data_IF_545752210570
#
_entry.id   IF_545752210570
#
_cell.length_a   1.000
_cell.length_b   1.000
_cell.length_c   1.000
_cell.angle_alpha   90.00
_cell.angle_beta   90.00
_cell.angle_gamma   90.00
#
_symmetry.space_group_name_H-M   'P 1'
#
loop_
_entity.id
_entity.type
_entity.pdbx_description
1 polymer ?
#
# COMPACT_ATOMS: atom_id res chain seq x y z
N UNK A 1 25.76 6.25 0.73
CA UNK A 1 25.78 5.22 0.12
C UNK A 1 24.60 6.22 -1.52
N UNK A 2 24.88 5.79 -2.25
CA UNK A 2 23.59 6.57 -3.32
C UNK A 2 21.94 6.14 -3.12
N UNK A 3 21.63 7.09 -2.58
CA UNK A 3 19.89 6.52 -2.20
C UNK A 3 18.95 6.24 -3.49
N UNK A 4 19.71 6.21 -4.68
CA UNK A 4 19.24 6.25 -6.26
C UNK A 4 19.30 4.38 -6.55
N UNK A 5 20.39 3.61 -5.84
CA UNK A 5 20.74 2.42 -6.36
C UNK A 5 19.42 1.12 -6.53
N UNK A 6 18.67 1.38 -4.81
CA UNK A 6 17.30 0.20 -4.90
C UNK A 6 16.37 0.60 -6.04
N UNK A 7 16.16 1.54 -5.89
CA UNK A 7 14.79 2.10 -7.30
C UNK A 7 15.21 1.56 -8.45
N UNK A 8 16.79 1.78 -8.66
CA UNK A 8 17.19 1.46 -10.15
C UNK A 8 17.13 -0.43 -10.09
N UNK A 9 17.89 -0.61 -9.29
CA UNK A 9 17.46 -2.53 -9.46
C UNK A 9 16.13 -2.79 -9.16
N UNK A 10 15.37 -2.33 -8.77
CA UNK A 10 13.90 -2.70 -8.33
C UNK A 10 13.34 -2.56 -9.89
N UNK A 11 13.17 -1.33 -10.62
CA UNK A 11 12.70 -0.92 -12.07
C UNK A 11 13.89 -1.45 -13.19
N UNK A 12 15.00 -1.87 -12.84
CA UNK A 12 15.86 -3.25 -13.89
C UNK A 12 14.88 -4.56 -13.74
N UNK A 13 14.68 -5.00 -12.19
CA UNK A 13 14.01 -6.34 -12.40
C UNK A 13 12.91 -6.04 -12.69
N UNK A 14 11.55 -4.80 -12.48
CA UNK A 14 10.18 -5.33 -13.05
C UNK A 14 10.67 -4.88 -14.66
N UNK A 15 11.24 -4.37 -15.08
CA UNK A 15 11.66 -4.14 -16.48
C UNK A 15 12.00 -5.49 -17.53
N UNK A 16 12.82 -6.75 -16.96
CA UNK A 16 12.96 -7.62 -16.94
C UNK A 16 11.80 -9.03 -16.95
N UNK A 17 11.38 -8.99 -15.51
CA UNK A 17 10.21 -9.67 -15.39
C UNK A 17 9.30 -8.83 -16.55
N UNK A 18 8.77 -7.96 -16.84
CA UNK A 18 7.75 -7.60 -17.79
C UNK A 18 8.07 -7.99 -19.28
N UNK A 19 9.78 -7.61 -19.59
CA UNK A 19 9.98 -8.70 -20.81
C UNK A 19 9.98 -10.15 -21.23
N UNK A 20 10.33 -10.79 -19.84
CA UNK A 20 10.02 -12.21 -19.91
C UNK A 20 8.80 -12.23 -20.53
N UNK A 21 8.00 -12.04 -19.14
CA UNK A 21 6.44 -12.15 -19.36
C UNK A 21 5.92 -11.73 -20.49
N UNK A 22 6.80 -11.00 -20.98
CA UNK A 22 5.94 -10.18 -22.64
C UNK A 22 6.11 -11.04 -23.52
N UNK A 23 7.51 -11.62 -23.64
CA UNK A 23 7.80 -12.92 -24.25
C UNK A 23 7.34 -14.27 -24.62
N UNK A 24 7.13 -14.67 -22.91
CA UNK A 24 6.31 -16.23 -22.96
C UNK A 24 4.59 -15.84 -23.38
N UNK A 25 4.45 -14.84 -22.74
CA UNK A 25 2.85 -14.23 -23.25
C UNK A 25 2.65 -14.20 -24.66
N UNK A 26 3.24 -13.56 -25.17
CA UNK A 26 3.26 -13.59 -26.84
C UNK A 26 3.30 -15.12 -27.44
N UNK A 27 4.15 -15.96 -27.07
CA UNK A 27 3.91 -17.25 -27.26
C UNK A 27 2.88 -18.37 -26.75
N UNK A 28 2.34 -17.84 -25.82
CA UNK A 28 0.93 -18.58 -25.39
C UNK A 28 -0.18 -18.42 -25.91
N UNK A 29 -0.13 -16.44 -26.67
CA UNK A 29 -1.75 -16.34 -26.72
C UNK A 29 -1.78 -16.76 -28.14
N UNK A 30 -0.64 -17.27 -28.80
CA UNK A 30 -1.30 -17.72 -30.47
C UNK A 30 -2.62 -18.74 -29.93
N UNK A 31 -2.47 -19.62 -28.88
CA UNK A 31 -3.09 -20.36 -28.99
C UNK A 31 -4.48 -20.43 -27.77
N UNK A 32 -4.84 -19.03 -27.25
CA UNK A 32 -6.00 -18.82 -26.28
C UNK A 32 -6.74 -17.66 -26.68
N UNK A 33 -7.60 -17.80 -27.33
CA UNK A 33 -8.33 -16.67 -27.57
C UNK A 33 -9.17 -15.57 -26.72
N UNK A 34 -10.10 -14.72 -26.99
CA UNK A 34 -10.91 -13.45 -26.40
C UNK A 34 -11.04 -13.50 -24.81
N UNK A 35 -10.94 -14.68 -24.09
CA UNK A 35 -10.90 -14.52 -22.55
C UNK A 35 -9.95 -14.10 -21.71
N UNK A 36 -9.09 -14.01 -22.29
CA UNK A 36 -7.33 -13.57 -22.02
C UNK A 36 -7.61 -12.42 -22.20
N UNK A 37 -8.09 -11.17 -23.22
CA UNK A 37 -8.28 -9.41 -23.17
C UNK A 37 -9.04 -9.44 -22.11
N UNK A 38 -10.15 -10.00 -22.11
CA UNK A 38 -11.66 -9.41 -21.05
C UNK A 38 -11.29 -9.65 -19.34
N UNK A 39 -10.08 -10.77 -19.21
CA UNK A 39 -9.86 -10.85 -17.78
C UNK A 39 -8.44 -9.62 -17.60
N UNK A 40 -7.45 -9.65 -18.44
CA UNK A 40 -6.40 -8.58 -18.27
C UNK A 40 -7.07 -7.43 -18.37
N UNK A 41 -8.24 -6.62 -19.09
CA UNK A 41 -8.88 -5.51 -18.89
C UNK A 41 -9.55 -6.15 -17.44
N UNK A 42 -10.28 -6.42 -17.72
CA UNK A 42 -11.41 -6.16 -15.91
C UNK A 42 -10.07 -6.37 -14.54
N UNK A 43 -9.00 -6.83 -14.98
CA UNK A 43 -8.05 -6.65 -13.71
C UNK A 43 -7.19 -5.79 -13.23
N UNK A 44 -6.93 -5.04 -14.74
CA UNK A 44 -6.23 -3.59 -14.85
C UNK A 44 -7.16 -2.95 -13.91
N UNK A 45 -8.59 -2.53 -14.65
CA UNK A 45 -9.53 -1.62 -14.14
C UNK A 45 -9.95 -1.63 -12.81
N UNK A 46 -10.35 -2.90 -12.64
CA UNK A 46 -10.46 -3.20 -11.18
C UNK A 46 -9.30 -2.73 -9.81
N UNK A 47 -7.96 -2.65 -10.55
CA UNK A 47 -6.91 -2.57 -9.89
C UNK A 47 -6.98 -1.51 -9.98
N UNK A 48 -6.90 -0.64 -10.85
CA UNK A 48 -6.81 0.64 -11.05
C UNK A 48 -7.90 1.56 -9.89
N UNK A 49 -8.58 1.04 -10.49
CA UNK A 49 -9.64 1.78 -9.13
C UNK A 49 -9.37 1.69 -7.62
N UNK A 50 -9.11 0.27 -7.62
CA UNK A 50 -8.98 0.53 -6.19
C UNK A 50 -7.51 1.15 -5.84
N UNK A 51 -6.56 1.39 -6.57
CA UNK A 51 -5.73 2.29 -6.24
C UNK A 51 -6.25 3.79 -5.86
N UNK A 52 -7.00 4.32 -7.09
CA UNK A 52 -7.85 5.67 -6.85
C UNK A 52 -8.73 5.73 -5.90
N UNK A 53 -9.30 4.63 -5.16
CA UNK A 53 -10.20 4.69 -3.84
C UNK A 53 -9.48 4.45 -2.61
N UNK A 54 -7.90 4.02 -2.92
CA UNK A 54 -6.88 3.22 -1.29
C UNK A 54 -7.27 4.39 -0.34
N UNK A 55 -6.65 3.62 0.69
CA UNK A 55 -6.70 4.15 1.72
C UNK A 55 -5.45 4.60 2.61
N UNK A 56 -6.06 6.13 2.71
CA UNK A 56 -5.05 6.93 3.74
C UNK A 56 -4.14 6.20 4.94
N UNK A 57 -3.17 5.86 4.91
CA UNK A 57 -2.60 5.12 6.04
C UNK A 57 -2.00 6.51 7.19
N UNK A 58 -1.92 6.18 8.70
CA UNK A 58 -0.94 6.68 9.36
C UNK A 58 0.61 7.31 9.08
N UNK A 59 0.77 8.38 9.05
CA UNK A 59 2.06 8.49 8.92
C UNK A 59 2.26 9.21 7.05
N UNK A 60 1.01 9.50 6.32
CA UNK A 60 1.04 9.89 5.09
C UNK A 60 1.46 8.65 4.02
N UNK A 61 1.19 7.12 4.84
CA UNK A 61 1.08 6.27 4.14
C UNK A 61 0.21 5.76 3.11
N UNK A 62 0.04 5.17 2.40
CA UNK A 62 -1.17 4.54 1.25
C UNK A 62 -1.24 3.13 0.91
N UNK A 63 -2.64 2.77 1.57
CA UNK A 63 -2.95 0.98 1.04
C UNK A 63 -4.07 0.86 0.21
N UNK A 64 -3.54 -0.22 -0.53
CA UNK A 64 -5.19 -0.15 -1.59
C UNK A 64 -5.16 -2.10 -2.10
N UNK A 65 -6.04 -2.57 -2.36
CA UNK A 65 -6.46 -3.68 -2.47
C UNK A 65 -5.86 -4.42 -3.66
N UNK A 66 -4.60 -3.48 -3.91
CA UNK A 66 -3.81 -4.11 -5.46
C UNK A 66 -3.45 -5.18 -5.19
N UNK A 67 -3.11 -5.72 -4.25
CA UNK A 67 -2.07 -6.84 -3.23
C UNK A 67 -3.08 -8.37 -3.72
N UNK A 68 -4.23 -8.28 -3.62
CA UNK A 68 -5.39 -8.71 -3.79
C UNK A 68 -5.58 -9.06 -5.27
N UNK A 69 -5.71 -8.22 -6.36
CA UNK A 69 -5.68 -8.13 -7.85
C UNK A 69 -4.46 -8.76 -8.23
N UNK A 70 -3.56 -8.89 -8.22
CA UNK A 70 -2.02 -9.17 -8.22
C UNK A 70 -2.06 -10.72 -7.82
N UNK A 71 -2.38 -10.71 -6.80
CA UNK A 71 -2.96 -12.60 -6.11
C UNK A 71 -3.38 -13.30 -7.42
N UNK A 72 -4.70 -12.21 -7.26
CA UNK A 72 -5.65 -12.75 -8.51
C UNK A 72 -5.09 -13.67 -9.87
N UNK A 73 -4.31 -12.41 -10.09
CA UNK A 73 -3.32 -12.82 -11.64
C UNK A 73 -2.45 -13.66 -11.52
N UNK A 74 -1.84 -13.80 -10.54
CA UNK A 74 -1.03 -14.91 -10.37
C UNK A 74 -1.52 -16.46 -9.99
N UNK A 75 -2.52 -16.23 -9.23
CA UNK A 75 -3.70 -17.58 -9.60
C UNK A 75 -4.19 -18.27 -10.92
N UNK A 76 -4.76 -16.92 -11.41
CA UNK A 76 -5.07 -17.23 -12.46
C UNK A 76 -4.53 -18.03 -13.90
N UNK A 77 -3.23 -17.11 -13.40
CA UNK A 77 -2.68 -17.50 -15.48
C UNK A 77 -1.19 -17.57 -14.65
N UNK A 78 -0.45 -17.26 -13.84
CA UNK A 78 1.15 -17.78 -13.37
C UNK A 78 1.27 -16.29 -13.11
N UNK A 79 2.65 -16.30 -12.78
CA UNK A 79 3.52 -14.87 -12.74
C UNK A 79 3.58 -14.15 -13.83
N UNK A 80 3.49 -14.55 -15.26
CA UNK A 80 3.79 -13.77 -16.25
C UNK A 80 2.68 -13.01 -16.70
N UNK A 81 1.57 -13.28 -15.86
CA UNK A 81 0.15 -12.50 -16.09
C UNK A 81 0.36 -11.60 -15.10
N UNK A 82 1.00 -12.27 -13.92
CA UNK A 82 0.73 -11.03 -13.02
C UNK A 82 1.63 -9.59 -13.26
N UNK A 83 2.73 -9.69 -13.96
CA UNK A 83 3.78 -9.21 -14.48
C UNK A 83 3.55 -8.33 -15.20
N UNK A 84 2.46 -8.62 -16.13
CA UNK A 84 1.83 -7.73 -16.86
C UNK A 84 0.51 -6.66 -16.24
N UNK A 85 -0.12 -7.48 -15.47
CA UNK A 85 -1.01 -6.61 -14.64
C UNK A 85 -0.64 -5.78 -13.82
N UNK A 86 0.31 -5.76 -12.85
CA UNK A 86 0.78 -5.06 -11.92
C UNK A 86 1.38 -3.55 -12.40
N UNK A 87 1.96 -3.32 -13.57
CA UNK A 87 2.51 -2.18 -13.62
C UNK A 87 1.11 -1.65 -14.75
N UNK A 88 0.15 -2.11 -15.28
CA UNK A 88 -0.83 -1.89 -16.37
C UNK A 88 -1.70 -0.64 -14.79
N UNK A 89 -2.19 -1.91 -13.88
CA UNK A 89 -3.09 -1.13 -13.16
C UNK A 89 -2.01 -0.23 -12.53
N UNK A 90 -0.78 -0.04 -12.07
CA UNK A 90 -0.41 0.83 -11.33
C UNK A 90 -0.34 2.14 -12.05
N UNK A 91 0.19 1.53 -13.43
CA UNK A 91 0.41 3.01 -14.42
C UNK A 91 -1.22 3.72 -14.66
N UNK A 92 -2.21 3.39 -14.98
CA UNK A 92 -3.24 3.22 -14.73
C UNK A 92 -4.01 4.28 -13.78
N UNK A 93 -3.59 3.70 -12.57
CA UNK A 93 -4.13 4.15 -10.94
C UNK A 93 -3.54 5.07 -10.75
N UNK A 94 -2.37 5.47 -10.57
CA UNK A 94 -1.17 6.52 -10.18
C UNK A 94 -1.42 7.39 -10.83
N UNK A 95 -0.67 7.77 -12.55
CA UNK A 95 -0.64 8.29 -13.19
C UNK A 95 -1.87 9.03 -13.42
N UNK A 96 -2.99 8.55 -14.19
CA UNK A 96 -3.80 8.21 -15.13
C UNK A 96 -5.42 8.94 -13.84
N UNK A 97 -5.47 8.24 -12.71
CA UNK A 97 -6.16 8.61 -11.96
C UNK A 97 -6.36 9.41 -10.72
N UNK A 98 -4.72 8.97 -10.19
CA UNK A 98 -4.62 9.98 -8.83
C UNK A 98 -3.61 11.01 -9.34
N UNK A 99 -3.05 10.70 -10.77
CA UNK A 99 -2.27 12.09 -11.18
C UNK A 99 -0.81 12.49 -10.50
N UNK A 100 -0.34 11.09 -10.16
CA UNK A 100 0.95 11.11 -8.67
C UNK A 100 2.12 12.06 -9.90
N UNK A 101 3.30 12.16 -9.61
CA UNK A 101 4.13 12.03 -10.36
C UNK A 101 4.77 10.89 -11.03
N UNK A 102 5.17 10.97 -12.39
CA UNK A 102 5.75 9.77 -12.56
C UNK A 102 6.90 8.92 -12.10
N UNK A 103 7.68 9.58 -11.33
CA UNK A 103 8.80 9.16 -10.01
C UNK A 103 8.21 7.98 -9.86
N UNK A 104 7.02 8.95 -8.54
CA UNK A 104 6.58 8.08 -7.59
C UNK A 104 5.63 6.83 -8.16
N UNK A 105 4.62 7.16 -9.67
CA UNK A 105 3.86 5.80 -10.18
C UNK A 105 4.89 4.84 -10.56
N UNK A 106 6.30 5.21 -11.09
CA UNK A 106 7.22 4.18 -11.72
C UNK A 106 7.80 3.46 -10.29
N UNK A 107 8.43 4.20 -9.07
CA UNK A 107 9.14 3.15 -8.10
C UNK A 107 7.36 2.25 -7.80
N UNK A 108 6.34 2.87 -7.42
CA UNK A 108 5.08 1.83 -7.21
C UNK A 108 4.96 0.57 -8.29
N UNK A 109 5.11 0.63 -9.77
CA UNK A 109 5.01 0.37 -10.51
C UNK A 109 5.98 -0.87 -10.35
N UNK A 110 7.04 -0.05 -10.10
CA UNK A 110 8.67 -1.45 -10.30
C UNK A 110 8.39 -2.35 -9.22
N UNK A 111 7.83 -1.89 -7.79
CA UNK A 111 7.68 -2.74 -6.52
C UNK A 111 6.62 -3.59 -6.45
N UNK A 112 5.78 -3.20 -7.32
CA UNK A 112 4.26 -4.11 -7.58
C UNK A 112 4.83 -5.22 -8.39
N UNK A 113 5.28 -5.17 -9.30
CA UNK A 113 5.55 -5.88 -10.53
C UNK A 113 6.52 -6.99 -10.30
N UNK A 114 8.05 -6.44 -9.85
CA UNK A 114 9.26 -6.93 -9.36
C UNK A 114 8.51 -8.03 -8.48
N UNK A 115 8.03 -7.34 -7.45
CA UNK A 115 7.81 -8.58 -5.93
C UNK A 115 6.23 -9.35 -6.43
N UNK A 116 5.43 -9.11 -7.31
CA UNK A 116 4.39 -10.14 -7.73
C UNK A 116 5.47 -11.29 -8.94
N UNK A 117 5.97 -10.43 -9.37
CA UNK A 117 6.61 -11.49 -10.81
C UNK A 117 7.63 -12.63 -9.56
N UNK A 118 8.57 -12.15 -8.51
CA UNK A 118 9.40 -13.41 -7.75
C UNK A 118 8.31 -13.70 -6.81
N UNK A 119 7.36 -13.08 -6.12
CA UNK A 119 6.80 -14.39 -5.21
C UNK A 119 5.63 -15.23 -6.33
N UNK A 120 5.67 -14.96 -7.42
CA UNK A 120 4.81 -15.78 -8.25
C UNK A 120 5.53 -16.95 -9.06
N UNK A 121 7.13 -16.48 -9.32
CA UNK A 121 7.87 -17.69 -9.27
C UNK A 121 8.31 -18.61 -8.46
N UNK A 122 8.30 -18.00 -7.04
CA UNK A 122 8.35 -18.95 -5.56
C UNK A 122 7.24 -19.61 -5.74
N UNK A 123 5.60 -19.57 -5.74
CA UNK A 123 5.09 -20.12 -6.04
C UNK A 123 4.66 -21.36 -7.07
N UNK A 124 4.91 -20.86 -8.20
CA UNK A 124 4.96 -22.11 -9.09
C UNK A 124 6.12 -23.33 -9.03
N UNK A 125 7.77 -23.05 -8.18
CA UNK A 125 8.33 -23.26 -7.99
C UNK A 125 7.84 -24.62 -6.63
N UNK A 126 7.37 -24.13 -5.95
CA UNK A 126 6.49 -24.59 -4.99
C UNK A 126 5.71 -25.74 -5.51
N UNK A 127 5.39 -26.02 -6.51
CA UNK A 127 3.79 -26.73 -7.36
C UNK A 127 2.64 -25.44 -7.24
N UNK A 128 2.70 -24.96 -7.12
CA UNK A 128 1.12 -23.89 -7.24
C UNK A 128 0.89 -24.17 -8.85
N UNK A 129 -0.57 -24.43 -8.48
CA UNK A 129 -1.22 -24.90 -9.77
C UNK A 129 -1.75 -23.14 -10.12
N UNK A 130 -2.60 -23.38 -11.75
CA UNK A 130 -2.95 -21.91 -12.13
C UNK A 130 -3.99 -22.02 -12.41
N UNK A 131 -5.36 -21.30 -12.45
CA UNK A 131 -6.47 -21.59 -13.05
C UNK A 131 -7.39 -22.20 -11.73
N UNK A 132 -8.19 -23.19 -12.62
CA UNK A 132 -9.35 -24.61 -11.58
C UNK A 132 -8.01 -25.32 -11.15
N UNK A 133 -6.82 -25.61 -11.02
CA UNK A 133 -5.99 -26.60 -10.83
C UNK A 133 -5.97 -25.49 -9.35
N UNK A 134 -5.26 -24.30 -9.20
CA UNK A 134 -5.16 -23.53 -8.04
C UNK A 134 -6.11 -23.90 -7.22
N UNK A 135 -7.66 -24.12 -7.26
CA UNK A 135 -8.47 -24.92 -5.78
C UNK A 135 -8.08 -26.32 -5.20
N UNK A 136 -7.33 -26.93 -5.92
CA UNK A 136 -6.89 -28.27 -5.37
C UNK A 136 -6.50 -28.18 -4.03
N UNK A 137 -6.66 -29.62 -3.25
CA UNK A 137 -6.63 -29.08 -2.08
C UNK A 137 -4.72 -29.26 -1.37
N UNK A 138 -4.23 -29.92 -2.60
CA UNK A 138 -2.93 -30.27 -3.05
C UNK A 138 -1.52 -28.69 -2.71
N UNK A 139 -2.64 -27.43 -2.88
CA UNK A 139 -2.02 -26.07 -3.38
C UNK A 139 -2.57 -25.20 -2.41
N UNK A 140 -3.01 -25.65 -1.16
CA UNK A 140 -3.22 -24.89 0.44
C UNK A 140 -2.26 -24.77 0.40
N UNK A 141 -0.41 -25.25 0.33
CA UNK A 141 0.17 -24.88 1.08
C UNK A 141 1.24 -23.33 0.11
N UNK A 142 1.42 -24.05 -0.96
CA UNK A 142 1.71 -22.85 -1.93
C UNK A 142 0.99 -21.98 -1.87
N UNK A 143 -0.64 -21.83 -2.27
CA UNK A 143 -0.67 -20.66 -1.79
C UNK A 143 -0.54 -19.83 0.07
N UNK A 144 -0.53 -20.75 1.08
CA UNK A 144 -0.79 -19.65 1.80
C UNK A 144 0.81 -19.19 1.76
N UNK A 145 1.86 -19.92 1.29
CA UNK A 145 3.34 -19.20 0.73
C UNK A 145 3.27 -17.95 -0.23
N UNK A 146 2.24 -18.25 -1.05
CA UNK A 146 2.22 -16.98 -1.69
C UNK A 146 2.06 -15.55 -0.93
N UNK A 147 0.62 -16.02 -0.22
CA UNK A 147 0.02 -15.05 0.55
C UNK A 147 0.96 -14.27 1.16
N UNK A 148 1.68 -15.26 1.90
CA UNK A 148 2.47 -14.64 3.09
C UNK A 148 3.81 -13.83 2.33
N UNK A 149 4.24 -14.55 1.28
CA UNK A 149 5.56 -13.71 0.45
C UNK A 149 5.08 -12.07 -0.06
N UNK A 150 3.95 -12.32 -0.53
CA UNK A 150 3.08 -11.14 -1.56
C UNK A 150 3.48 -10.06 -0.75
N UNK A 151 2.90 -10.39 0.95
CA UNK A 151 2.85 -9.06 1.43
C UNK A 151 4.09 -9.03 1.83
N UNK A 152 4.77 -9.45 2.54
CA UNK A 152 6.70 -9.46 2.63
C UNK A 152 7.05 -8.72 1.70
N UNK A 153 7.37 -9.38 0.83
CA UNK A 153 8.18 -9.22 -0.13
C UNK A 153 7.67 -7.89 -1.21
N UNK A 154 6.69 -7.54 -1.39
CA UNK A 154 5.97 -6.38 -1.90
C UNK A 154 5.97 -5.01 -1.34
N UNK A 155 5.53 -5.10 0.41
CA UNK A 155 5.57 -4.07 0.87
C UNK A 155 7.19 -3.66 1.26
N UNK A 156 7.89 -4.69 1.80
CA UNK A 156 9.09 -4.82 2.51
C UNK A 156 10.21 -4.20 1.56
N UNK A 157 9.78 -4.47 -0.18
CA UNK A 157 10.65 -3.97 -0.77
C UNK A 157 10.81 -2.00 -0.74
N UNK A 158 9.47 -2.07 -0.62
CA UNK A 158 8.95 -0.43 -0.92
C UNK A 158 9.70 0.30 0.00
N UNK A 159 9.03 -0.29 2.07
CA UNK A 159 9.47 0.23 2.86
C UNK A 159 11.38 0.01 2.97
N UNK A 160 11.93 -1.27 2.08
CA UNK A 160 13.36 -0.74 2.34
C UNK A 160 13.73 0.70 1.57
N UNK A 161 13.26 0.81 0.42
CA UNK A 161 13.37 1.87 -0.16
C UNK A 161 13.18 3.26 1.15
N UNK A 162 12.10 3.29 1.48
CA UNK A 162 12.18 4.34 2.16
C UNK A 162 12.70 4.44 3.58
N UNK A 163 13.35 3.28 3.73
CA UNK A 163 14.41 3.13 5.21
C UNK A 163 15.57 3.64 4.63
N UNK A 164 16.09 3.20 3.37
CA UNK A 164 17.39 3.63 2.50
C UNK A 164 17.34 5.40 2.45
N UNK A 165 16.38 5.65 1.85
CA UNK A 165 16.30 7.40 1.61
C UNK A 165 15.91 8.03 2.99
N UNK A 166 15.57 7.51 4.18
CA UNK A 166 15.94 8.57 5.18
C UNK A 166 14.47 8.63 5.13
N UNK A 167 13.61 8.75 4.45
CA UNK A 167 12.04 9.84 4.41
C UNK A 167 11.12 8.85 5.43
N UNK A 168 11.40 8.10 6.43
CA UNK A 168 10.40 7.72 7.77
C UNK A 168 10.90 7.99 8.72
N UNK A 169 10.07 8.88 9.39
CA UNK A 169 9.89 8.32 10.53
C UNK A 169 9.08 7.43 11.04
N UNK A 170 10.17 6.73 11.80
CA UNK A 170 9.77 5.01 11.79
C UNK A 170 8.82 5.00 13.80
N UNK A 171 8.13 6.14 13.77
CA UNK A 171 8.12 6.41 15.38
C UNK A 171 6.51 5.54 15.38
N UNK A 172 6.03 5.22 13.84
CA UNK A 172 4.74 4.33 13.77
C UNK A 172 4.30 3.29 13.22
N UNK A 173 5.39 2.62 12.89
CA UNK A 173 5.66 1.28 11.55
C UNK A 173 4.29 0.00 12.58
N UNK A 174 4.51 0.35 13.95
CA UNK A 174 3.41 -0.61 14.02
C UNK A 174 2.28 -0.32 13.74
N UNK A 175 1.66 1.00 13.84
CA UNK A 175 0.33 1.24 13.43
C UNK A 175 0.23 0.89 12.08
N UNK A 176 1.14 1.52 11.32
CA UNK A 176 1.05 1.47 9.92
C UNK A 176 1.10 -0.27 9.20
N UNK A 177 1.97 -0.68 10.13
CA UNK A 177 2.06 -2.50 9.97
C UNK A 177 0.27 -3.20 10.14
N UNK A 178 -0.13 -2.39 11.11
CA UNK A 178 -1.39 -3.37 11.54
C UNK A 178 -2.48 -2.62 10.12
N UNK A 179 -2.53 -1.71 10.29
CA UNK A 179 -3.45 -1.42 8.99
C UNK A 179 -3.23 -1.69 8.15
N UNK A 180 -2.20 -1.97 7.05
CA UNK A 180 -1.95 -2.63 6.13
C UNK A 180 -1.65 -4.17 6.05
N UNK A 181 -1.78 -4.73 7.23
CA UNK A 181 -2.24 -6.04 7.21
C UNK A 181 -3.72 -6.35 7.34
N UNK A 182 -4.74 -5.53 8.03
CA UNK A 182 -5.38 -5.44 7.79
C UNK A 182 -6.28 -5.17 6.48
N UNK A 183 -5.75 -3.82 5.80
CA UNK A 183 -6.11 -3.86 4.12
C UNK A 183 -5.41 -5.16 3.40
N UNK A 184 -4.36 -5.45 3.56
CA UNK A 184 -3.84 -6.84 2.71
C UNK A 184 -4.70 -8.26 2.76
N UNK A 185 -5.05 -8.85 4.28
CA UNK A 185 -6.03 -9.76 4.39
C UNK A 185 -7.42 -9.44 3.94
N UNK A 186 -8.11 -8.31 3.33
CA UNK A 186 -9.03 -7.88 3.42
C UNK A 186 -9.35 -8.14 1.70
N UNK A 187 -8.05 -7.36 1.31
CA UNK A 187 -7.98 -7.60 0.01
C UNK A 187 -8.17 -8.92 -0.65
N UNK A 188 -6.87 -9.69 0.53
CA UNK A 188 -6.26 -11.05 -0.91
C UNK A 188 -8.13 -11.88 -0.13
N UNK A 189 -8.48 -11.99 0.79
CA UNK A 189 -9.62 -12.56 1.20
C UNK A 189 -10.94 -12.34 0.25
N UNK A 190 -11.28 -11.32 -0.72
CA UNK A 190 -12.36 -10.79 -1.32
C UNK A 190 -11.38 -11.25 -2.88
N UNK A 191 -10.21 -11.65 -3.21
CA UNK A 191 -9.84 -12.14 -4.39
C UNK A 191 -9.77 -13.11 -4.17
N UNK A 192 -9.81 -13.62 -3.13
CA UNK A 192 -9.71 -15.38 -3.20
C UNK A 192 -10.85 -15.95 -3.30
N UNK A 193 -12.18 -14.90 -2.71
CA UNK A 193 -13.31 -15.70 -2.81
C UNK A 193 -14.04 -14.83 -4.45
N UNK A 194 -13.82 -13.87 -5.02
CA UNK A 194 -13.63 -13.58 -6.46
C UNK A 194 -13.14 -14.75 -7.37
N UNK A 195 -11.91 -15.18 -6.42
CA UNK A 195 -11.30 -16.71 -7.85
C UNK A 195 -12.12 -17.90 -7.53
N UNK A 196 -12.49 -17.79 -6.67
CA UNK A 196 -13.46 -18.99 -6.41
C UNK A 196 -14.65 -19.06 -7.47
N UNK A 197 -15.31 -17.90 -7.11
CA UNK A 197 -16.28 -17.33 -7.59
C UNK A 197 -16.52 -17.70 -9.31
N UNK A 198 -15.42 -16.86 -9.73
CA UNK A 198 -14.79 -16.74 -11.10
C UNK A 198 -14.78 -18.54 -11.91
N UNK A 199 -14.25 -19.27 -11.15
CA UNK A 199 -14.23 -20.17 -11.94
C UNK A 199 -15.47 -21.60 -11.27
N UNK A 200 -16.46 -20.70 -10.88
CA UNK A 200 -17.76 -21.62 -10.56
C UNK A 200 -18.55 -21.51 -12.09
N UNK A 201 -19.47 -22.41 -12.65
CA UNK A 201 -20.34 -22.29 -13.58
C UNK A 201 -21.38 -21.70 -12.43
N UNK A 202 -21.59 -19.93 -13.29
CA UNK A 202 -22.98 -19.34 -12.95
C UNK A 202 -23.20 -19.05 -14.06
N UNK A 203 -24.81 -17.70 -14.42
CA UNK A 203 -25.52 -18.11 -15.33
C UNK A 203 -25.38 -16.29 -14.85
N UNK A 204 -25.45 -15.71 -16.85
CA UNK A 204 -24.70 -13.71 -16.90
C UNK A 204 -25.35 -13.28 -15.17
N UNK A 205 -26.83 -13.65 -15.50
CA UNK A 205 -27.87 -12.70 -14.31
C UNK A 205 -27.02 -12.79 -12.98
N UNK A 206 -26.84 -14.35 -12.79
CA UNK A 206 -25.92 -13.94 -11.39
C UNK A 206 -24.33 -13.61 -11.18
N UNK A 207 -23.88 -13.64 -12.15
CA UNK A 207 -22.69 -12.88 -12.46
C UNK A 207 -22.83 -11.43 -12.38
N UNK A 208 -23.49 -10.47 -12.67
CA UNK A 208 -23.46 -9.30 -12.25
C UNK A 208 -23.94 -8.98 -11.15
N UNK A 209 -24.91 -9.86 -10.29
CA UNK A 209 -24.91 -9.92 -8.87
C UNK A 209 -23.90 -9.98 -7.99
N UNK A 210 -23.09 -11.29 -8.22
CA UNK A 210 -21.89 -11.49 -7.14
C UNK A 210 -20.92 -10.35 -7.87
N UNK A 211 -20.91 -9.55 -8.93
CA UNK A 211 -20.05 -8.58 -9.22
C UNK A 211 -20.04 -7.39 -8.66
N UNK A 212 -21.58 -7.17 -8.53
CA UNK A 212 -22.06 -5.99 -7.70
C UNK A 212 -21.84 -6.37 -6.19
N UNK A 213 -22.22 -7.35 -5.48
CA UNK A 213 -22.04 -7.80 -3.93
C UNK A 213 -20.62 -7.46 -3.37
N UNK A 214 -19.21 -8.24 -4.62
CA UNK A 214 -18.32 -7.77 -4.06
C UNK A 214 -17.24 -6.51 -4.52
N UNK A 215 -18.19 -5.42 -5.45
CA UNK A 215 -17.62 -4.22 -5.51
C UNK A 215 -18.46 -3.35 -4.20
N UNK A 216 -19.97 -3.90 -3.76
CA UNK A 216 -20.16 -3.49 -2.46
C UNK A 216 -19.40 -3.84 -1.20
N UNK A 217 -19.06 -5.00 -1.50
CA UNK A 217 -18.32 -5.52 -0.18
C UNK A 217 -17.02 -5.00 0.01
N UNK A 218 -16.12 -4.60 -1.02
CA UNK A 218 -14.45 -3.73 -1.51
C UNK A 218 -14.87 -2.32 -0.73
N UNK A 219 -16.17 -1.91 -1.36
CA UNK A 219 -16.73 -0.15 -0.83
C UNK A 219 -16.80 -0.24 0.82
N UNK A 220 -17.50 -0.96 0.75
CA UNK A 220 -18.01 -0.68 2.57
C UNK A 220 -16.62 -1.51 3.24
N UNK A 221 -15.93 -2.47 3.00
CA UNK A 221 -14.70 -2.77 3.78
C UNK A 221 -13.44 -1.65 3.78
N UNK A 222 -13.38 -1.22 2.68
CA UNK A 222 -12.62 0.32 2.45
C UNK A 222 -13.00 1.35 3.42
N UNK A 223 -14.33 2.07 3.75
CA UNK A 223 -15.19 2.58 4.30
C UNK A 223 -14.59 2.70 5.47
N UNK A 224 -15.23 0.94 6.53
CA UNK A 224 -15.05 0.56 7.72
C UNK A 224 -13.38 0.93 8.29
N UNK A 225 -12.85 0.28 6.84
CA UNK A 225 -11.21 0.58 7.37
C UNK A 225 -10.59 2.06 7.69
N UNK A 226 -11.02 2.87 6.44
CA UNK A 226 -10.69 4.43 6.96
C UNK A 226 -11.66 4.88 8.02
N UNK A 227 -12.44 4.80 8.82
CA UNK A 227 -12.99 4.88 9.60
C UNK A 227 -12.30 4.64 10.94
N UNK A 228 -12.09 3.28 10.90
CA UNK A 228 -10.73 2.89 11.62
C UNK A 228 -9.62 4.03 12.09
N UNK A 229 -8.94 4.08 10.85
CA UNK A 229 -7.82 4.98 10.80
C UNK A 229 -7.77 5.99 11.44
N UNK A 230 -9.01 7.09 11.06
CA UNK A 230 -9.23 8.37 11.42
C UNK A 230 -9.95 8.02 12.95
N UNK A 231 -10.73 6.95 13.56
CA UNK A 231 -10.59 6.67 14.87
C UNK A 231 -9.34 6.67 15.68
N UNK A 232 -8.00 6.15 15.56
CA UNK A 232 -7.25 6.08 15.96
C UNK A 232 -6.44 7.37 15.88
N UNK A 233 -6.16 8.14 14.28
CA UNK A 233 -5.86 9.52 14.69
C UNK A 233 -6.48 10.25 15.64
N UNK A 234 -7.77 10.13 15.45
CA UNK A 234 -8.65 11.06 16.55
C UNK A 234 -8.56 10.75 18.23
N UNK A 235 -8.08 9.52 18.64
CA UNK A 235 -7.76 9.31 19.91
C UNK A 235 -6.26 9.74 20.45
N UNK A 236 -5.16 9.32 19.43
CA UNK A 236 -4.32 10.19 19.07
C UNK A 236 -4.08 11.69 19.58
N UNK A 237 -4.76 12.26 18.88
CA UNK A 237 -4.79 13.81 19.46
C UNK A 237 -5.77 14.55 20.32
N UNK A 238 -6.54 13.87 20.48
CA UNK A 238 -7.25 13.71 22.86
C UNK A 238 -6.24 13.28 23.32
N UNK A 239 -5.49 12.54 23.66
CA UNK A 239 -4.23 12.15 24.29
C UNK A 239 -3.48 13.32 24.21
N UNK A 240 -2.99 14.06 23.14
CA UNK A 240 -1.92 15.40 23.47
C UNK A 240 -2.92 15.86 23.56
N UNK A 241 -4.49 16.51 23.55
CA UNK A 241 -4.86 17.57 23.96
C UNK A 241 -4.84 17.21 25.66
N UNK A 242 -5.06 16.00 26.10
CA UNK A 242 -5.19 15.43 27.63
C UNK A 242 -3.99 15.78 28.35
N UNK A 243 -2.72 15.64 27.60
CA UNK A 243 -1.88 16.04 27.77
C UNK A 243 -1.14 17.06 28.67
N UNK A 244 -1.51 18.20 27.43
CA UNK A 244 -1.28 19.66 27.32
C UNK A 244 -2.04 20.45 28.33
N UNK A 245 -3.36 20.01 28.87
CA UNK A 245 -4.37 20.42 29.64
C UNK A 245 -3.71 19.99 31.28
N UNK A 246 -3.22 18.74 31.49
CA UNK A 246 -3.13 18.18 32.72
C UNK A 246 -1.42 18.41 33.28
N UNK A 247 -0.21 18.53 31.93
CA UNK A 247 0.55 19.18 32.87
C UNK A 247 1.12 20.11 32.83
N UNK A 248 1.12 20.32 34.15
CA UNK A 248 1.70 22.03 34.31
C UNK A 248 3.35 22.53 33.98
N UNK A 249 4.21 21.59 33.87
CA UNK A 249 5.55 21.59 33.28
C UNK A 249 5.93 21.68 31.66
N UNK A 250 5.67 23.12 31.70
CA UNK A 250 6.14 23.49 29.75
C UNK A 250 7.09 22.47 28.80
N UNK A 251 8.66 22.00 29.95
CA UNK A 251 9.38 21.05 29.09
C UNK A 251 9.13 20.08 28.74
N UNK A 252 8.33 19.09 29.53
CA UNK A 252 7.49 17.24 29.43
C UNK A 252 6.29 18.08 28.60
N UNK A 253 5.70 18.75 28.81
CA UNK A 253 4.14 19.09 27.79
C UNK A 253 5.36 18.79 26.28
N UNK A 254 6.15 19.94 26.03
CA UNK A 254 6.67 20.23 24.72
C UNK A 254 7.34 18.80 23.86
N UNK A 255 8.20 17.95 24.92
CA UNK A 255 8.53 16.66 24.66
C UNK A 255 7.31 15.67 24.27
N UNK A 256 6.34 15.53 24.96
CA UNK A 256 4.88 14.90 24.89
C UNK A 256 4.29 14.99 23.52
N UNK A 257 4.21 16.34 23.24
CA UNK A 257 3.78 17.01 22.22
C UNK A 257 4.82 16.51 20.58
N UNK A 258 6.00 16.87 21.00
CA UNK A 258 6.74 16.43 20.38
C UNK A 258 6.83 14.68 19.82
N UNK A 259 6.41 14.26 20.69
CA UNK A 259 6.69 12.58 20.41
C UNK A 259 5.46 12.12 19.61
N UNK A 260 4.25 13.15 20.45
CA UNK A 260 2.63 12.81 19.52
C UNK A 260 2.78 13.10 17.82
N UNK A 261 3.13 14.18 18.05
CA UNK A 261 2.97 15.24 16.85
C UNK A 261 3.62 14.51 15.93
N UNK A 262 4.88 13.91 15.97
CA UNK A 262 5.99 13.49 15.11
C UNK A 262 5.04 11.86 14.69
N UNK A 263 4.11 11.38 14.96
CA UNK A 263 2.97 10.24 14.88
C UNK A 263 2.72 10.34 13.63
N UNK A 264 2.02 11.97 13.87
CA UNK A 264 1.07 12.57 12.79
C UNK A 264 1.04 12.75 11.50
N UNK A 265 1.65 13.65 12.07
CA UNK A 265 2.73 14.20 10.49
C UNK A 265 4.41 14.16 10.24
N UNK A 266 4.98 13.84 9.43
CA UNK A 266 6.68 14.34 9.52
C UNK A 266 6.96 15.49 9.20
N UNK A 267 7.70 15.58 10.02
CA UNK A 267 8.11 17.53 10.50
C UNK A 267 9.28 16.72 10.46
N UNK A 268 10.58 17.98 10.51
CA UNK A 268 11.97 18.05 10.23
C UNK A 268 11.96 19.09 11.29
N UNK A 269 11.68 20.04 11.91
CA UNK A 269 11.17 21.26 12.72
C UNK A 269 9.82 21.12 13.54
N UNK A 270 9.60 21.57 14.76
CA UNK A 270 8.73 21.79 15.24
C UNK A 270 9.25 23.22 16.51
N UNK A 271 8.32 24.07 16.70
CA UNK A 271 8.69 24.85 17.67
C UNK A 271 7.22 25.55 18.57
N UNK A 272 7.59 26.00 19.90
CA UNK A 272 6.48 26.28 20.88
C UNK A 272 6.58 27.72 21.14
N UNK A 273 5.31 28.49 20.14
CA UNK A 273 5.30 29.92 20.69
C UNK A 273 4.57 30.01 21.69
N UNK A 274 4.61 31.48 22.42
CA UNK A 274 3.69 32.06 23.37
C UNK A 274 3.51 33.26 22.60
N UNK A 275 2.05 33.58 22.62
CA UNK A 275 1.78 34.92 21.98
C UNK A 275 1.83 36.00 23.21
N UNK A 276 2.57 36.90 23.07
CA UNK A 276 2.46 38.20 24.78
C UNK A 276 1.15 39.32 24.42
N UNK A 277 -0.30 39.14 24.33
CA UNK A 277 -1.30 39.77 24.04
C UNK A 277 -0.67 41.32 24.47
N UNK A 278 -0.12 41.46 25.72
CA UNK A 278 0.07 42.90 25.96
C UNK A 278 1.29 43.62 24.77
N UNK A 279 2.41 42.86 25.12
CA UNK A 279 3.59 43.00 24.27
C UNK A 279 3.60 42.95 22.68
N UNK A 280 2.21 42.48 22.28
CA UNK A 280 2.01 42.14 20.51
C UNK A 280 3.29 40.83 20.14
N UNK A 281 3.67 40.58 20.58
CA UNK A 281 5.40 39.96 20.73
C UNK A 281 4.74 38.67 20.65
N UNK A 282 5.50 37.16 19.58
CA UNK A 282 6.01 35.78 20.06
C UNK A 282 7.09 35.44 20.74
N UNK A 283 7.01 35.19 21.12
CA UNK A 283 8.05 34.14 22.23
C UNK A 283 7.98 32.89 22.14
N UNK A 284 9.57 32.57 21.67
CA UNK A 284 9.88 31.36 21.18
C UNK A 284 10.02 30.33 22.32
N UNK A 285 9.23 29.77 22.91
CA UNK A 285 9.50 28.65 24.23
C UNK A 285 10.51 27.55 24.15
N UNK A 286 9.77 27.02 23.12
CA UNK A 286 11.02 25.79 22.48
C UNK A 286 10.75 25.16 21.23
N UNK A 287 11.90 24.49 21.01
CA UNK A 287 12.87 24.39 19.38
C UNK A 287 13.46 23.32 19.00
N UNK A 288 12.79 22.65 18.29
CA UNK A 288 13.92 21.03 18.40
C UNK A 288 14.93 21.62 17.15
N UNK A 289 15.18 22.72 16.75
CA UNK A 289 16.56 22.86 16.37
C UNK A 289 17.41 23.55 16.68
N UNK A 290 16.69 24.18 18.40
CA UNK A 290 17.84 24.77 19.05
C UNK A 290 18.24 23.81 20.25
N UNK A 291 19.10 23.43 20.40
CA UNK A 291 19.61 21.86 21.15
C UNK A 291 20.14 23.15 22.93
N UNK A 292 20.75 24.15 22.57
CA UNK A 292 20.10 24.88 24.29
C UNK A 292 18.98 26.17 24.44
N UNK A 293 18.38 26.23 25.38
CA UNK A 293 17.17 26.91 25.17
C UNK A 293 17.31 28.34 25.58
N UNK A 294 17.61 29.15 24.42
CA UNK A 294 17.02 30.71 24.14
C UNK A 294 16.09 30.75 23.81
N UNK A 295 15.83 31.67 24.66
CA UNK A 295 14.55 32.14 23.96
C UNK A 295 14.49 33.22 23.55
N UNK A 296 14.43 33.28 22.01
CA UNK A 296 14.11 33.89 21.02
C UNK A 296 12.67 34.60 20.85
N UNK A 297 12.87 36.04 20.69
CA UNK A 297 11.65 37.02 20.55
C UNK A 297 11.59 37.37 19.52
N UNK A 298 10.14 36.95 18.75
CA UNK A 298 10.03 37.85 17.08
C UNK A 298 8.97 38.31 17.62
N UNK A 299 9.53 39.91 16.84
CA UNK A 299 8.69 40.69 16.49
C UNK A 299 7.64 41.02 15.19
#
# INVERSE_FOLDING_TARGET
>A
MPTTLVPVVVALGALAAIGVAFAGYATARLATGGTFALTLTGLVVVGALTRRFGIPLPGNGFSSYVLGVTTFAVLERGWEFAAVVAPLLAVLGDVVLRRLPLRIAGSNAAHLTAGSALVGIIYERLGGGTGSLALEPDNIGPIAALLVLMMVVVNGSYYLELAMSRSVAWVDARLTARWEAIVYATSVGLALLWFRLFHTALPVAAWVLVAAALLGATLVSAHVIRLGVHADELLLVQGLARTIVTDLNLARTFANIQETTRRLVPWEHIGFARFDAKRREMELIADTAMQDGVNAVFR
#
